data_IF_605729545673
#
_entry.id   IF_605729545673
#
_cell.length_a   1.000
_cell.length_b   1.000
_cell.length_c   1.000
_cell.angle_alpha   90.00
_cell.angle_beta   90.00
_cell.angle_gamma   90.00
#
_symmetry.space_group_name_H-M   'P 1'
#
loop_
_entity.id
_entity.type
_entity.pdbx_description
1 polymer ?
#
# COMPACT_ATOMS: atom_id res chain seq x y z
N UNK A 1 9.20 1.74 6.06
CA UNK A 1 10.09 2.06 7.54
C UNK A 1 11.17 0.56 7.11
N UNK A 2 12.30 0.76 7.78
CA UNK A 2 13.10 -0.82 7.87
C UNK A 2 12.64 -1.87 7.89
N UNK A 3 11.73 -1.97 9.08
CA UNK A 3 11.10 -3.26 9.16
C UNK A 3 10.19 -3.55 8.27
N UNK A 4 9.26 -2.77 7.53
CA UNK A 4 8.42 -2.79 6.51
C UNK A 4 9.21 -3.67 5.18
N UNK A 5 10.80 -3.19 5.30
CA UNK A 5 11.28 -3.54 3.86
C UNK A 5 12.32 -5.15 4.09
N UNK A 6 11.76 -5.98 5.57
CA UNK A 6 12.55 -6.91 5.82
C UNK A 6 11.35 -7.79 6.18
N UNK A 7 9.92 -7.53 6.26
CA UNK A 7 9.18 -8.07 6.03
C UNK A 7 9.04 -8.64 4.47
N UNK A 8 8.98 -7.36 4.24
CA UNK A 8 8.63 -7.46 2.43
C UNK A 8 10.20 -8.61 1.76
N UNK A 9 11.28 -8.19 2.15
CA UNK A 9 12.40 -9.13 1.78
C UNK A 9 11.84 -10.59 2.04
N UNK A 10 11.22 -10.92 3.49
CA UNK A 10 11.06 -12.01 3.16
C UNK A 10 9.87 -12.78 2.74
N UNK A 11 9.04 -11.65 2.21
CA UNK A 11 7.91 -12.37 1.81
C UNK A 11 8.62 -13.02 0.07
N UNK A 12 9.12 -12.04 -0.51
CA UNK A 12 9.71 -12.10 -1.65
C UNK A 12 10.85 -13.78 -1.73
N UNK A 13 11.38 -13.43 -0.66
CA UNK A 13 12.28 -14.84 -0.40
C UNK A 13 11.63 -16.20 -0.19
N UNK A 14 10.25 -16.18 0.29
CA UNK A 14 9.77 -17.42 0.44
C UNK A 14 9.11 -17.51 -0.54
N UNK A 15 9.05 -16.90 -1.57
CA UNK A 15 9.05 -17.31 -3.53
C UNK A 15 7.28 -18.11 -3.41
N UNK A 16 6.41 -18.16 -2.68
CA UNK A 16 5.06 -18.48 -2.88
C UNK A 16 4.30 -17.36 -3.38
N UNK A 17 4.37 -16.27 -3.41
CA UNK A 17 3.98 -15.44 -4.80
C UNK A 17 5.05 -14.74 -5.51
N UNK A 18 4.63 -14.75 -6.32
CA UNK A 18 5.97 -14.05 -7.39
C UNK A 18 4.94 -12.57 -8.36
N UNK A 19 5.02 -11.67 -8.09
CA UNK A 19 4.55 -10.65 -8.47
C UNK A 19 5.27 -10.45 -10.03
N UNK A 20 4.41 -10.30 -11.67
CA UNK A 20 4.40 -9.73 -12.32
C UNK A 20 5.47 -8.71 -12.54
N UNK A 21 4.83 -8.02 -11.47
CA UNK A 21 5.49 -6.50 -11.89
C UNK A 21 5.46 -5.85 -10.52
N UNK A 22 6.34 -5.34 -9.98
CA UNK A 22 5.87 -4.64 -8.51
C UNK A 22 6.38 -2.80 -8.61
N UNK A 23 5.38 -2.11 -8.21
CA UNK A 23 5.65 -0.53 -7.95
C UNK A 23 5.89 -0.16 -6.97
N UNK A 24 6.73 0.54 -6.48
CA UNK A 24 6.83 0.89 -4.91
C UNK A 24 7.01 2.43 -4.85
N UNK A 25 6.70 3.17 -3.32
CA UNK A 25 6.48 4.41 -3.28
C UNK A 25 5.98 5.05 -4.06
N UNK A 26 4.44 4.41 -4.71
CA UNK A 26 3.34 5.12 -5.35
C UNK A 26 2.68 6.27 -4.66
N UNK A 27 2.82 7.55 -5.02
CA UNK A 27 2.37 8.31 -4.62
C UNK A 27 0.46 8.72 -5.13
N UNK A 28 -0.17 8.88 -4.09
CA UNK A 28 -1.69 9.23 -4.61
C UNK A 28 -2.20 10.20 -3.63
N UNK A 29 -3.51 10.84 -4.34
CA UNK A 29 -3.78 11.96 -3.10
C UNK A 29 -3.29 13.60 -3.64
N UNK A 30 -4.06 14.05 -2.91
CA UNK A 30 -3.42 16.28 -2.79
C UNK A 30 -2.11 16.44 -2.48
N UNK A 31 -1.62 17.22 -3.05
CA UNK A 31 -0.42 17.92 -2.42
C UNK A 31 -1.35 18.91 -1.59
N UNK A 32 -0.23 19.19 -0.04
CA UNK A 32 -0.44 20.54 0.64
C UNK A 32 -0.08 21.61 -0.14
N UNK A 33 -1.75 22.48 -0.58
CA UNK A 33 -1.38 23.72 -0.86
C UNK A 33 -0.55 24.23 -0.51
N UNK A 34 0.20 25.36 -1.33
CA UNK A 34 1.05 25.88 -0.93
C UNK A 34 0.28 27.65 -1.19
N UNK A 35 0.66 28.96 -0.40
CA UNK A 35 0.01 30.25 -0.69
C UNK A 35 0.82 30.83 -1.99
N UNK A 36 0.29 31.58 -2.40
CA UNK A 36 0.16 32.17 -3.84
C UNK A 36 1.71 32.54 -3.99
N UNK A 37 2.38 32.43 -5.07
CA UNK A 37 3.69 33.33 -5.34
C UNK A 37 4.46 32.72 -4.80
N UNK A 38 4.90 31.39 -4.31
CA UNK A 38 5.91 30.65 -4.11
C UNK A 38 6.69 30.00 -5.49
N UNK A 39 8.04 30.08 -5.16
CA UNK A 39 8.76 29.89 -6.36
C UNK A 39 7.98 28.09 -6.81
N UNK A 40 9.00 27.94 -8.05
CA UNK A 40 8.11 26.28 -9.20
C UNK A 40 9.19 25.37 -8.17
N UNK A 41 10.12 25.48 -7.60
CA UNK A 41 10.81 24.26 -6.87
C UNK A 41 9.92 23.81 -5.44
N UNK A 42 9.71 25.08 -5.18
CA UNK A 42 8.44 24.83 -4.06
C UNK A 42 7.36 24.00 -4.27
N UNK A 43 6.70 24.73 -4.75
CA UNK A 43 5.50 23.43 -5.84
C UNK A 43 5.72 22.32 -5.49
N UNK A 44 6.58 22.16 -6.37
CA UNK A 44 7.38 20.48 -7.15
C UNK A 44 7.45 19.49 -5.55
N UNK A 45 8.47 20.21 -4.74
CA UNK A 45 8.62 19.80 -3.35
C UNK A 45 7.53 19.45 -3.01
N UNK A 46 6.27 20.29 -2.50
CA UNK A 46 5.13 20.06 -1.82
C UNK A 46 4.70 18.62 -2.62
N UNK A 47 4.40 18.77 -3.99
CA UNK A 47 3.79 17.71 -4.44
C UNK A 47 4.45 16.37 -4.04
N UNK A 48 6.06 16.17 -4.02
CA UNK A 48 7.12 15.14 -3.49
C UNK A 48 6.66 14.84 -2.17
N UNK A 49 6.48 15.45 -1.56
CA UNK A 49 6.85 15.25 -0.26
C UNK A 49 5.52 14.71 0.62
N UNK A 50 4.43 15.82 0.26
CA UNK A 50 3.21 15.70 0.88
C UNK A 50 1.86 14.78 0.59
N UNK A 51 1.94 14.48 -0.42
CA UNK A 51 1.13 13.10 -1.23
C UNK A 51 1.22 11.87 -0.54
N UNK A 52 0.07 11.44 0.04
CA UNK A 52 -0.38 10.31 0.36
C UNK A 52 0.67 9.15 -0.45
N UNK A 53 1.60 8.08 0.46
CA UNK A 53 2.40 7.02 -0.55
C UNK A 53 1.59 5.70 -0.13
N UNK A 54 1.66 4.88 -1.11
CA UNK A 54 1.22 3.54 -0.60
C UNK A 54 2.82 2.98 -1.07
N UNK A 55 2.92 1.83 -0.19
CA UNK A 55 4.06 1.41 0.36
C UNK A 55 4.68 0.74 -1.44
N UNK A 56 3.47 -0.20 -1.29
CA UNK A 56 3.76 -0.87 -3.43
C UNK A 56 2.22 -1.19 -3.81
N UNK A 57 2.33 -1.67 -4.93
CA UNK A 57 1.42 -1.61 -5.92
C UNK A 57 2.41 -2.78 -6.52
N UNK A 58 1.35 -4.26 -6.69
CA UNK A 58 2.22 -4.99 -7.58
C UNK A 58 0.84 -5.67 -8.59
N UNK A 59 1.44 -6.30 -9.69
CA UNK A 59 0.23 -6.85 -10.49
C UNK A 59 1.01 -8.44 -10.71
N UNK A 60 0.09 -9.15 -10.47
CA UNK A 60 -0.06 -10.45 -9.85
C UNK A 60 -1.32 -11.07 -10.68
N UNK A 61 -1.67 -12.38 -11.58
CA UNK A 61 -2.73 -12.85 -11.90
C UNK A 61 -4.03 -12.26 -12.27
N UNK A 62 -3.14 -10.98 -13.36
CA UNK A 62 -4.19 -10.21 -13.48
C UNK A 62 -5.08 -8.85 -12.91
N UNK A 63 -4.35 -8.85 -12.29
CA UNK A 63 -5.00 -8.32 -11.14
C UNK A 63 -3.70 -6.87 -10.41
N UNK A 64 -3.90 -5.76 -10.01
CA UNK A 64 -3.19 -5.02 -9.23
C UNK A 64 -3.77 -5.23 -7.53
N UNK A 65 -2.60 -5.28 -6.94
CA UNK A 65 -2.81 -5.83 -5.74
C UNK A 65 -2.36 -4.03 -5.20
N UNK A 66 -2.95 -3.39 -4.12
CA UNK A 66 -2.55 -2.38 -3.06
C UNK A 66 -2.03 -3.14 -1.51
N UNK A 67 -0.43 -2.65 -1.85
CA UNK A 67 -0.35 -3.30 -0.59
C UNK A 67 0.79 -2.70 0.51
N UNK A 68 0.27 -2.81 2.07
CA UNK A 68 0.65 -2.16 2.98
C UNK A 68 1.89 -3.40 3.19
N UNK A 69 3.24 -2.98 4.03
CA UNK A 69 4.13 -4.06 4.61
C UNK A 69 3.65 -3.63 6.03
N UNK A 70 3.47 -4.56 7.13
CA UNK A 70 3.62 -3.88 8.57
C UNK A 70 4.36 -5.62 9.36
N UNK A 71 5.16 -5.10 9.95
CA UNK A 71 5.16 -6.21 11.43
C UNK A 71 3.70 -6.98 12.06
N UNK A 72 2.45 -6.00 12.08
CA UNK A 72 1.16 -6.28 13.07
C UNK A 72 0.31 -5.48 11.93
N UNK A 73 -0.78 -6.70 11.23
CA UNK A 73 -2.01 -6.40 10.70
C UNK A 73 -2.72 -5.89 11.49
N UNK A 74 -2.90 -4.73 12.11
CA UNK A 74 -3.74 -4.03 13.46
C UNK A 74 -4.42 -2.99 12.17
N UNK A 75 -5.45 -2.37 13.12
CA UNK A 75 -6.26 -1.38 12.84
C UNK A 75 -5.70 0.02 11.93
N UNK A 76 -4.57 -0.16 12.15
CA UNK A 76 -3.84 0.92 11.53
C UNK A 76 -3.69 0.62 10.04
N UNK A 77 -3.19 -0.79 9.94
CA UNK A 77 -3.01 -1.44 8.70
C UNK A 77 -3.87 -1.54 7.83
N UNK A 78 -5.24 -1.74 8.59
CA UNK A 78 -6.70 -1.77 7.97
C UNK A 78 -7.12 -0.34 7.32
N UNK A 79 -7.14 0.64 7.96
CA UNK A 79 -7.10 2.06 7.31
C UNK A 79 -6.61 2.45 6.75
N UNK A 80 -5.61 2.11 6.47
CA UNK A 80 -4.16 2.58 5.37
C UNK A 80 -4.91 1.57 4.27
N UNK A 81 -5.05 0.51 4.22
CA UNK A 81 -5.04 -0.23 2.85
C UNK A 81 -6.09 -0.25 2.77
N UNK A 82 -7.50 0.34 3.15
CA UNK A 82 -9.12 1.17 2.60
C UNK A 82 -8.58 1.93 1.96
N UNK A 83 -7.94 3.38 2.47
CA UNK A 83 -7.60 4.46 2.08
C UNK A 83 -7.06 4.45 0.84
N UNK A 84 -5.91 3.61 0.43
CA UNK A 84 -4.91 3.55 -0.19
C UNK A 84 -5.31 2.85 -1.29
N UNK A 85 -6.37 1.38 -1.11
CA UNK A 85 -7.18 1.27 -2.24
C UNK A 85 -7.92 2.07 -3.32
N UNK A 86 -8.69 2.87 -2.48
CA UNK A 86 -9.69 3.94 -2.96
C UNK A 86 -8.92 4.32 -3.37
N UNK A 87 -8.18 5.56 -2.85
CA UNK A 87 -7.14 6.33 -3.55
C UNK A 87 -6.04 6.16 -4.73
N UNK A 88 -6.25 4.91 -4.91
CA UNK A 88 -5.65 4.27 -6.09
C UNK A 88 -6.50 4.24 -7.44
N UNK A 89 -7.46 3.57 -7.34
CA UNK A 89 -8.41 3.30 -8.28
C UNK A 89 -8.74 4.62 -8.65
N UNK A 90 -8.99 5.76 -7.51
CA UNK A 90 -9.24 7.41 -8.37
C UNK A 90 -8.44 7.75 -9.19
N UNK A 91 -7.01 8.15 -8.61
CA UNK A 91 -6.12 8.24 -9.21
C UNK A 91 -5.37 7.67 -10.77
N UNK A 92 -5.99 6.72 -11.09
CA UNK A 92 -4.96 5.93 -11.88
C UNK A 92 -5.72 4.72 -13.00
N UNK A 93 -7.15 5.13 -12.43
CA UNK A 93 -7.96 4.53 -12.82
C UNK A 93 -8.26 3.28 -13.75
N UNK A 94 -7.29 1.87 -13.19
CA UNK A 94 -7.12 1.06 -13.39
C UNK A 94 -8.19 0.25 -14.62
N UNK A 95 -7.83 -0.17 -15.55
CA UNK A 95 -8.64 -1.50 -16.02
C UNK A 95 -8.90 -2.36 -15.61
N UNK A 96 -8.05 -3.12 -14.91
CA UNK A 96 -7.90 -4.67 -14.09
C UNK A 96 -8.27 -4.38 -12.85
N UNK A 97 -9.07 -5.20 -12.28
CA UNK A 97 -9.15 -5.45 -10.81
C UNK A 97 -8.51 -5.09 -9.58
N UNK A 98 -8.95 -4.45 -8.97
CA UNK A 98 -7.80 -3.90 -7.43
C UNK A 98 -7.59 -4.22 -6.30
N UNK A 99 -7.33 -5.62 -6.14
CA UNK A 99 -7.56 -6.31 -4.84
C UNK A 99 -6.44 -5.29 -3.70
N UNK A 100 -6.85 -5.53 -2.52
CA UNK A 100 -6.25 -4.84 -1.07
C UNK A 100 -5.27 -5.99 -0.13
N UNK A 101 -4.31 -5.56 0.28
CA UNK A 101 -3.47 -6.69 1.02
C UNK A 101 -2.69 -6.01 2.23
N UNK A 102 -2.43 -7.32 3.27
CA UNK A 102 -1.41 -6.56 4.04
C UNK A 102 -0.29 -7.93 4.15
N UNK A 103 1.02 -7.44 3.81
CA UNK A 103 1.71 -8.43 4.14
C UNK A 103 2.21 -8.30 6.01
N UNK A 104 2.01 -9.37 6.41
CA UNK A 104 2.62 -9.04 7.83
C UNK A 104 3.06 -10.56 8.98
N UNK A 105 4.50 -9.99 10.26
CA UNK A 105 4.37 -11.30 10.84
C UNK A 105 3.21 -11.59 11.44
N UNK A 106 2.23 -10.92 12.18
CA UNK A 106 1.04 -11.24 12.83
C UNK A 106 -0.11 -10.85 12.47
N UNK A 107 -0.86 -11.34 12.08
CA UNK A 107 -2.14 -10.72 12.01
C UNK A 107 -2.83 -11.02 13.60
N UNK A 108 -4.05 -9.14 13.86
CA UNK A 108 -4.48 -9.44 14.96
C UNK A 108 -5.75 -9.88 14.86
N UNK A 109 -6.08 -10.97 15.69
CA UNK A 109 -7.34 -12.12 15.57
C UNK A 109 -8.89 -11.70 15.22
N UNK A 110 -8.80 -10.45 15.95
CA UNK A 110 -10.31 -9.56 16.25
C UNK A 110 -10.52 -8.60 14.76
N UNK A 111 -9.39 -9.02 13.99
CA UNK A 111 -9.44 -8.06 12.44
C UNK A 111 -9.76 -8.86 11.68
N UNK A 112 -9.35 -10.57 11.64
CA UNK A 112 -9.57 -11.47 11.03
C UNK A 112 -10.92 -11.57 10.25
N UNK A 113 -11.95 -11.43 11.02
CA UNK A 113 -13.11 -11.75 10.32
C UNK A 113 -13.61 -10.11 9.41
N UNK A 114 -13.35 -8.72 10.01
CA UNK A 114 -13.36 -7.64 9.56
C UNK A 114 -12.29 -7.72 7.92
N UNK A 115 -10.99 -8.42 8.01
CA UNK A 115 -10.97 -8.53 6.82
C UNK A 115 -11.12 -9.00 5.54
N UNK A 116 -11.78 -10.50 6.26
CA UNK A 116 -12.47 -11.46 5.10
C UNK A 116 -13.47 -10.38 4.51
N UNK A 117 -14.65 -9.81 5.52
CA UNK A 117 -15.82 -9.12 5.25
C UNK A 117 -15.50 -8.30 4.63
N UNK A 118 -14.51 -7.35 4.10
CA UNK A 118 -13.66 -6.39 3.49
C UNK A 118 -13.08 -6.56 2.29
N UNK A 119 -12.78 -7.83 1.78
CA UNK A 119 -12.08 -8.15 0.91
C UNK A 119 -10.61 -8.07 0.83
N UNK A 120 -10.02 -7.86 2.07
CA UNK A 120 -8.62 -7.66 2.18
C UNK A 120 -7.95 -9.03 2.85
N UNK A 121 -6.69 -9.31 1.67
CA UNK A 121 -5.96 -10.30 1.81
C UNK A 121 -4.47 -10.44 3.05
N UNK A 122 -4.51 -11.08 3.92
CA UNK A 122 -3.08 -10.93 4.68
C UNK A 122 -2.24 -11.93 4.31
N UNK A 123 -1.26 -11.57 3.90
CA UNK A 123 -0.02 -12.74 3.89
C UNK A 123 1.01 -12.74 4.91
N UNK A 124 0.74 -13.43 6.11
CA UNK A 124 1.59 -13.82 7.00
C UNK A 124 3.02 -14.57 6.61
N UNK A 125 4.10 -13.87 6.90
CA UNK A 125 5.59 -14.45 6.64
C UNK A 125 5.89 -14.90 7.89
N UNK A 126 5.75 -14.97 8.71
CA UNK A 126 6.21 -15.55 10.22
C UNK A 126 7.43 -15.03 10.86
N UNK A 127 7.76 -14.66 11.84
CA UNK A 127 8.95 -14.13 12.37
C UNK A 127 10.30 -15.03 11.83
#
# INVERSE_FOLDING_TARGET
MPEDRKIWTRFIDNGKYIPDKVWYDIRVGMAVELPSGQPEWMTKFAEYSTRKRIDMVWFMGGRYWVVEAKPRAGVVALGQVIFYGVAFEAEYQPTEPVERAIITDIVDEDLISIFDALGIVCFEVGM
#
